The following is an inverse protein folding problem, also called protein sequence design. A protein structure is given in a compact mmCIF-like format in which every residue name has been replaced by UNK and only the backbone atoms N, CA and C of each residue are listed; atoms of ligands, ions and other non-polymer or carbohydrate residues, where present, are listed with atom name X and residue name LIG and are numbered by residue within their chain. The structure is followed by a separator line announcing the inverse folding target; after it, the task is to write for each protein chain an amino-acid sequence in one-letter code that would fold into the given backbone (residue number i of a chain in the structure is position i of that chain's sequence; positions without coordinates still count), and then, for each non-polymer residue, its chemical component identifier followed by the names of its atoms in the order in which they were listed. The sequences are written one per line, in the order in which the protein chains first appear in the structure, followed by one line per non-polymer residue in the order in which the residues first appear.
data_IF_219282606111
#
_entry.id   IF_219282606111
#
_cell.length_a   1.000
_cell.length_b   1.000
_cell.length_c   1.000
_cell.angle_alpha   90.00
_cell.angle_beta   90.00
_cell.angle_gamma   90.00
#
_symmetry.space_group_name_H-M   'P 1'
#
loop_
_entity.id
_entity.type
_entity.pdbx_description
1 polymer ?
#
# COMPACT_ATOMS: atom_id res chain seq x y z
N UNK A 1 -22.59 39.26 59.71
CA UNK A 1 -23.85 38.28 59.80
C UNK A 1 -24.72 38.54 58.46
N UNK A 2 -24.66 36.94 58.36
CA UNK A 2 -24.68 36.21 56.63
C UNK A 2 -24.94 37.31 55.48
N UNK A 3 -24.14 36.79 53.96
CA UNK A 3 -25.18 36.49 52.87
C UNK A 3 -25.16 35.43 52.45
N UNK A 4 -26.90 35.71 51.78
CA UNK A 4 -27.14 34.41 51.36
C UNK A 4 -26.20 33.98 50.48
N UNK A 5 -26.13 32.10 49.93
CA UNK A 5 -26.24 31.57 48.83
C UNK A 5 -27.26 30.96 48.04
N UNK A 6 -27.29 30.95 46.51
CA UNK A 6 -28.07 29.98 45.84
C UNK A 6 -27.52 29.64 45.19
N UNK A 7 -27.50 28.73 44.88
CA UNK A 7 -26.60 27.35 43.53
C UNK A 7 -27.31 27.56 42.26
N UNK A 8 -25.72 27.62 41.18
CA UNK A 8 -25.87 27.07 39.95
C UNK A 8 -25.92 25.53 39.52
N UNK A 9 -26.84 24.89 39.37
CA UNK A 9 -27.23 23.63 38.50
C UNK A 9 -25.64 22.87 37.08
N UNK A 10 -24.94 22.42 38.23
CA UNK A 10 -23.68 21.46 37.13
C UNK A 10 -25.09 20.63 36.08
N UNK A 11 -24.89 21.13 34.85
CA UNK A 11 -25.43 20.06 33.36
C UNK A 11 -23.78 20.13 33.49
N UNK A 12 -23.42 18.92 33.12
CA UNK A 12 -22.63 18.17 32.07
C UNK A 12 -21.18 17.03 33.06
N UNK A 13 -22.04 15.87 32.86
CA UNK A 13 -21.59 14.36 33.02
C UNK A 13 -21.81 13.66 32.22
N UNK A 14 -22.67 13.17 31.81
CA UNK A 14 -23.63 11.68 30.33
C UNK A 14 -22.95 12.16 29.16
N UNK A 15 -22.86 12.99 28.82
CA UNK A 15 -22.28 12.86 27.59
C UNK A 15 -20.65 11.87 27.03
N UNK A 16 -19.44 12.08 28.12
CA UNK A 16 -18.46 10.96 27.67
C UNK A 16 -18.16 9.39 27.70
N UNK A 17 -19.58 9.37 28.44
CA UNK A 17 -20.07 7.52 28.84
C UNK A 17 -20.50 7.18 27.60
N UNK A 18 -21.65 7.88 26.93
CA UNK A 18 -22.23 7.60 25.38
C UNK A 18 -21.44 7.61 24.17
N UNK A 19 -20.10 8.54 24.07
CA UNK A 19 -18.93 8.13 23.17
C UNK A 19 -18.21 7.54 23.59
N UNK A 20 -18.01 6.62 24.59
CA UNK A 20 -17.30 5.80 25.25
C UNK A 20 -17.68 4.09 24.70
N UNK A 21 -19.14 4.54 24.62
CA UNK A 21 -20.01 3.15 24.56
C UNK A 21 -20.42 3.02 23.27
N UNK A 22 -20.17 4.46 22.31
CA UNK A 22 -20.54 4.15 20.89
C UNK A 22 -19.56 3.63 20.25
N UNK A 23 -18.00 3.84 20.72
CA UNK A 23 -16.56 3.52 20.22
C UNK A 23 -16.76 2.46 20.68
N UNK A 24 -17.03 1.56 21.18
CA UNK A 24 -17.15 0.11 22.18
C UNK A 24 -17.71 -0.70 20.66
N UNK A 25 -18.97 -0.44 20.90
CA UNK A 25 -19.84 -1.23 19.41
C UNK A 25 -19.33 -1.00 18.60
N UNK A 26 -18.32 0.15 17.78
CA UNK A 26 -17.75 0.22 16.44
C UNK A 26 -16.97 -1.10 16.52
N UNK A 27 -16.25 -1.10 17.75
CA UNK A 27 -14.37 -2.01 17.64
C UNK A 27 -15.33 -3.83 17.62
N UNK A 28 -16.37 -4.44 18.48
CA UNK A 28 -17.18 -5.48 17.98
C UNK A 28 -17.47 -5.67 16.49
N UNK A 29 -18.30 -4.48 15.82
CA UNK A 29 -18.66 -5.14 14.88
C UNK A 29 -17.45 -5.47 13.78
N UNK A 30 -16.52 -4.84 13.64
CA UNK A 30 -15.18 -4.72 13.07
C UNK A 30 -14.61 -6.13 13.32
N UNK A 31 -14.50 -6.58 14.74
CA UNK A 31 -13.98 -7.85 14.94
C UNK A 31 -14.84 -8.79 14.59
N UNK A 32 -16.31 -9.01 14.72
CA UNK A 32 -17.73 -10.14 14.31
C UNK A 32 -17.00 -10.20 12.36
N UNK A 33 -17.22 -8.96 11.98
CA UNK A 33 -17.09 -9.29 10.36
C UNK A 33 -15.17 -9.81 10.32
N UNK A 34 -14.34 -10.08 10.82
CA UNK A 34 -13.14 -10.43 10.82
C UNK A 34 -13.19 -11.76 11.27
N UNK A 35 -13.58 -12.25 12.29
CA UNK A 35 -14.19 -13.90 12.92
C UNK A 35 -15.14 -14.25 11.97
N UNK A 36 -15.82 -14.04 10.95
CA UNK A 36 -16.66 -14.62 9.63
C UNK A 36 -15.93 -14.71 8.87
N UNK A 37 -14.66 -14.50 8.80
CA UNK A 37 -13.80 -14.46 7.46
C UNK A 37 -12.57 -15.90 7.83
N UNK A 38 -12.38 -15.86 9.21
CA UNK A 38 -11.27 -16.57 9.78
C UNK A 38 -11.96 -18.11 9.43
N UNK A 39 -13.37 -18.29 9.95
CA UNK A 39 -14.03 -19.89 10.24
C UNK A 39 -14.70 -20.34 8.77
N UNK A 40 -13.48 -20.48 8.03
CA UNK A 40 -13.98 -21.04 6.88
C UNK A 40 -12.91 -22.25 6.20
N UNK A 41 -11.77 -22.87 6.86
CA UNK A 41 -11.29 -24.07 6.02
C UNK A 41 -10.92 -25.04 6.81
N UNK A 42 -11.45 -25.91 6.83
CA UNK A 42 -11.41 -27.58 7.87
C UNK A 42 -12.06 -28.82 6.94
N UNK A 43 -11.61 -29.19 5.98
CA UNK A 43 -11.76 -30.43 5.61
C UNK A 43 -11.01 -31.32 4.99
N UNK A 44 -10.70 -32.19 6.35
CA UNK A 44 -9.68 -33.57 6.27
C UNK A 44 -11.00 -34.32 6.03
N UNK A 45 -11.01 -35.09 5.08
CA UNK A 45 -12.11 -35.95 4.65
C UNK A 45 -11.19 -37.02 4.38
N UNK A 46 -11.04 -38.02 5.05
CA UNK A 46 -9.89 -39.86 4.85
C UNK A 46 -11.00 -40.74 4.01
N UNK A 47 -10.58 -40.79 2.87
CA UNK A 47 -11.16 -42.18 2.41
C UNK A 47 -10.70 -43.55 2.56
N UNK A 48 -11.11 -44.64 3.41
CA UNK A 48 -10.85 -45.89 3.05
C UNK A 48 -11.27 -46.71 2.16
N UNK A 49 -10.73 -47.28 1.47
CA UNK A 49 -10.88 -48.28 0.29
C UNK A 49 -11.63 -49.12 0.77
N UNK A 50 -12.54 -49.87 0.51
CA UNK A 50 -13.20 -51.34 0.52
C UNK A 50 -13.70 -52.27 -0.66
N UNK A 51 -12.92 -53.01 -1.19
CA UNK A 51 -13.14 -53.53 -2.66
C UNK A 51 -14.64 -54.71 -2.41
N UNK A 52 -15.31 -54.60 -2.81
CA UNK A 52 -16.33 -55.56 -3.04
C UNK A 52 -16.39 -55.93 -4.47
N UNK A 53 -16.40 -56.74 -5.56
CA UNK A 53 -16.97 -57.20 -6.85
C UNK A 53 -18.34 -57.85 -6.55
N UNK A 54 -19.15 -57.65 -8.29
CA UNK A 54 -19.01 -58.29 -9.05
C UNK A 54 -20.63 -57.71 -9.94
N UNK A 55 -20.06 -58.01 -11.41
CA UNK A 55 -21.00 -57.58 -12.84
C UNK A 55 -22.06 -58.24 -13.06
N UNK A 56 -22.81 -57.29 -13.64
CA UNK A 56 -23.88 -57.60 -14.75
C UNK A 56 -24.24 -56.53 -16.06
N UNK A 57 -24.02 -56.30 -17.15
CA UNK A 57 -24.81 -55.94 -18.37
C UNK A 57 -25.62 -55.36 -18.30
N UNK A 58 -25.54 -54.29 -19.01
CA UNK A 58 -26.15 -53.94 -20.37
C UNK A 58 -26.63 -52.55 -21.06
N UNK A 59 -26.00 -52.38 -22.21
CA UNK A 59 -26.49 -51.34 -22.65
C UNK A 59 -25.21 -50.12 -22.91
N UNK A 60 -24.43 -49.74 -24.10
CA UNK A 60 -23.03 -48.86 -24.52
C UNK A 60 -24.58 -47.62 -24.70
N UNK A 61 -24.53 -46.78 -24.13
CA UNK A 61 -25.00 -45.22 -24.51
C UNK A 61 -23.35 -44.42 -24.28
N UNK A 62 -23.24 -44.45 -25.72
CA UNK A 62 -21.68 -43.28 -25.66
C UNK A 62 -22.31 -42.06 -24.87
N UNK A 63 -21.84 -42.09 -23.85
CA UNK A 63 -21.85 -40.70 -22.64
C UNK A 63 -20.30 -40.49 -23.15
N UNK A 64 -19.78 -39.32 -23.85
CA UNK A 64 -18.83 -38.71 -23.77
C UNK A 64 -18.91 -38.52 -22.16
N UNK A 65 -17.91 -39.04 -21.16
CA UNK A 65 -17.14 -38.40 -20.29
C UNK A 65 -16.39 -37.09 -20.27
N UNK A 66 -17.21 -35.54 -20.21
CA UNK A 66 -16.51 -34.63 -19.91
C UNK A 66 -15.88 -34.24 -18.34
N UNK A 67 -14.52 -35.16 -18.47
CA UNK A 67 -14.08 -35.05 -17.03
C UNK A 67 -13.60 -33.59 -16.83
N UNK A 68 -14.36 -33.04 -16.64
CA UNK A 68 -14.03 -31.50 -15.39
C UNK A 68 -13.47 -31.95 -14.81
N UNK A 69 -12.15 -31.86 -14.76
CA UNK A 69 -11.33 -32.13 -13.33
C UNK A 69 -11.06 -30.41 -13.71
N UNK A 70 -11.38 -29.84 -12.93
CA UNK A 70 -11.37 -28.17 -12.72
C UNK A 70 -10.00 -28.30 -11.32
N UNK A 71 -8.67 -28.93 -12.45
CA UNK A 71 -7.72 -28.12 -11.43
C UNK A 71 -7.57 -26.77 -10.87
N UNK A 72 -7.70 -27.05 -9.75
CA UNK A 72 -7.16 -25.30 -8.79
C UNK A 72 -6.04 -25.55 -9.22
N UNK A 73 -5.66 -23.79 -10.17
CA UNK A 73 -4.61 -23.77 -10.38
C UNK A 73 -3.50 -23.87 -9.29
N UNK A 74 -2.34 -24.16 -9.59
CA UNK A 74 -1.10 -24.36 -8.61
C UNK A 74 -0.67 -23.17 -7.97
N UNK A 75 -0.66 -22.30 -6.81
CA UNK A 75 -0.25 -21.80 -6.80
C UNK A 75 0.72 -21.19 -6.87
N UNK A 76 1.56 -19.99 -8.36
CA UNK A 76 2.33 -20.04 -9.17
C UNK A 76 3.71 -19.97 -8.45
N UNK A 77 3.60 -19.63 -6.49
CA UNK A 77 4.94 -19.07 -5.79
C UNK A 77 5.09 -20.69 -5.22
N UNK A 78 4.07 -22.05 -5.37
CA UNK A 78 4.92 -23.15 -4.66
C UNK A 78 5.74 -23.50 -4.91
N UNK A 79 7.19 -22.95 -5.57
CA UNK A 79 8.22 -23.32 -6.01
C UNK A 79 9.09 -22.82 -4.67
N UNK A 80 8.13 -21.98 -3.77
CA UNK A 80 9.05 -21.17 -2.57
C UNK A 80 8.92 -21.76 -1.53
N UNK A 81 8.37 -22.86 -1.45
CA UNK A 81 8.31 -23.59 -0.24
C UNK A 81 9.02 -24.26 0.82
N UNK A 82 9.13 -23.95 1.55
CA UNK A 82 10.64 -23.88 2.96
C UNK A 82 12.01 -22.95 2.32
N UNK A 83 11.72 -22.30 1.26
CA UNK A 83 13.07 -21.25 0.60
C UNK A 83 12.92 -20.43 1.94
N UNK A 84 13.92 -20.22 2.46
CA UNK A 84 14.77 -18.64 2.82
C UNK A 84 15.08 -17.40 2.32
N UNK A 85 13.99 -16.63 2.56
CA UNK A 85 13.53 -15.11 1.59
C UNK A 85 14.22 -14.38 2.53
N UNK A 86 15.18 -13.35 2.05
CA UNK A 86 15.55 -12.38 2.82
C UNK A 86 15.11 -11.02 2.05
N UNK A 87 14.41 -10.42 3.36
CA UNK A 87 14.08 -9.04 2.18
C UNK A 87 14.53 -7.68 3.21
N UNK A 88 15.07 -6.96 2.35
CA UNK A 88 15.83 -5.87 2.80
C UNK A 88 15.31 -4.25 2.42
N UNK A 89 15.10 -3.10 3.33
CA UNK A 89 14.03 -2.69 3.05
C UNK A 89 15.40 -1.21 3.97
N UNK A 90 15.62 0.04 3.72
CA UNK A 90 15.80 0.98 4.04
C UNK A 90 15.45 1.76 5.16
N UNK A 91 13.94 1.49 4.82
CA UNK A 91 12.78 1.92 5.98
C UNK A 91 11.85 0.97 6.06
N UNK A 92 10.65 0.92 7.11
CA UNK A 92 10.00 1.05 7.41
C UNK A 92 8.87 1.61 7.33
N UNK A 93 8.14 2.32 6.19
CA UNK A 93 6.95 3.32 6.41
C UNK A 93 5.65 2.99 5.80
N UNK A 94 4.92 3.88 5.53
CA UNK A 94 3.13 4.13 4.99
C UNK A 94 3.76 4.58 3.23
N UNK A 95 4.67 4.38 2.96
CA UNK A 95 5.06 4.60 1.49
C UNK A 95 5.32 3.42 0.71
N UNK A 96 5.05 3.19 -0.48
CA UNK A 96 4.66 2.52 -2.02
C UNK A 96 5.50 1.17 -1.97
N UNK A 97 7.09 1.34 -1.90
CA UNK A 97 8.27 0.62 -1.53
C UNK A 97 7.71 -0.31 -0.69
N UNK A 98 7.88 0.14 0.63
CA UNK A 98 8.08 -1.04 1.83
C UNK A 98 6.72 -1.66 2.05
N UNK A 99 5.44 -1.06 1.34
CA UNK A 99 4.07 -1.80 2.01
C UNK A 99 4.10 -2.65 0.90
N UNK A 100 4.44 -2.69 -0.54
CA UNK A 100 4.52 -3.77 -1.48
C UNK A 100 5.69 -4.62 -1.06
N UNK A 101 7.21 -4.54 -0.66
CA UNK A 101 7.18 -5.76 0.13
C UNK A 101 7.09 -6.38 1.34
N UNK A 102 6.23 -5.72 1.81
CA UNK A 102 5.39 -6.58 2.96
C UNK A 102 4.49 -7.01 2.22
N UNK A 103 3.50 -6.76 1.55
CA UNK A 103 2.45 -7.53 0.60
C UNK A 103 3.45 -8.76 0.01
N UNK A 104 4.48 -8.78 -0.80
CA UNK A 104 5.11 -10.21 -1.13
C UNK A 104 6.21 -10.61 0.19
N UNK A 105 6.45 -10.10 1.13
CA UNK A 105 6.66 -11.84 2.47
C UNK A 105 5.35 -12.17 2.95
N UNK A 106 4.37 -11.30 3.01
CA UNK A 106 2.80 -12.28 3.52
C UNK A 106 2.65 -13.11 2.09
N UNK A 107 2.85 -12.88 0.74
CA UNK A 107 2.34 -14.21 -0.18
C UNK A 107 3.37 -15.03 -0.16
N UNK A 108 4.46 -14.83 0.29
CA UNK A 108 5.83 -15.86 0.19
C UNK A 108 5.20 -16.74 1.59
N UNK A 109 5.15 -16.21 2.80
CA UNK A 109 4.97 -17.06 4.01
C UNK A 109 3.38 -17.30 3.15
N UNK A 110 2.54 -17.06 2.89
CA UNK A 110 1.21 -17.81 2.41
C UNK A 110 1.74 -19.44 1.45
N UNK A 111 2.53 -19.24 0.97
CA UNK A 111 2.95 -20.32 0.29
C UNK A 111 4.03 -21.74 1.28
N UNK A 112 4.41 -20.81 2.46
CA UNK A 112 5.46 -21.32 3.55
C UNK A 112 6.88 -21.21 3.21
N UNK A 113 7.44 -20.22 2.39
CA UNK A 113 8.59 -19.76 2.59
C UNK A 113 8.92 -19.72 4.15
N UNK A 114 10.05 -19.71 4.15
CA UNK A 114 11.23 -18.65 5.38
C UNK A 114 11.22 -17.39 5.33
N UNK A 115 10.63 -16.46 5.58
CA UNK A 115 10.43 -15.09 5.48
C UNK A 115 11.55 -14.17 6.69
N UNK A 116 12.31 -13.46 6.25
CA UNK A 116 12.98 -12.53 7.07
C UNK A 116 12.72 -11.42 6.21
N UNK A 117 12.45 -10.50 7.45
CA UNK A 117 12.92 -8.88 7.03
C UNK A 117 13.87 -8.06 7.89
N UNK A 118 14.67 -7.27 7.03
CA UNK A 118 15.82 -6.13 8.00
C UNK A 118 15.34 -4.60 7.48
N UNK A 119 15.32 -4.00 7.99
CA UNK A 119 15.44 -2.70 7.85
C UNK A 119 16.22 -1.93 8.81
N UNK A 120 16.84 -1.29 7.43
CA UNK A 120 18.23 -0.35 8.03
C UNK A 120 18.61 0.60 8.66
N UNK A 121 17.47 1.38 8.72
CA UNK A 121 17.33 2.61 9.26
C UNK A 121 16.33 2.40 10.15
N UNK A 122 16.51 2.22 11.83
CA UNK A 122 15.22 2.00 12.15
C UNK A 122 15.47 3.49 13.16
N UNK A 123 14.09 4.35 13.87
CA UNK A 123 14.50 5.37 14.40
C UNK A 123 14.61 5.18 15.73
N UNK A 124 15.23 5.89 16.76
CA UNK A 124 15.64 5.74 17.56
C UNK A 124 14.35 6.26 19.03
N UNK A 125 13.26 6.64 18.44
CA UNK A 125 12.12 6.76 19.49
C UNK A 125 10.93 5.78 19.26
N UNK A 126 9.83 5.00 20.11
CA UNK A 126 8.69 4.64 19.73
C UNK A 126 7.97 5.53 18.30
N UNK A 127 7.82 4.76 17.04
CA UNK A 127 7.07 5.04 16.25
C UNK A 127 5.97 4.26 16.09
N UNK A 128 4.88 4.66 16.15
CA UNK A 128 3.40 3.89 16.43
C UNK A 128 3.79 2.92 14.63
N UNK A 129 3.59 3.69 14.08
CA UNK A 129 3.32 2.98 12.32
C UNK A 129 4.50 2.04 12.43
N UNK A 130 5.89 1.92 12.77
CA UNK A 130 6.81 1.24 12.66
C UNK A 130 6.59 0.05 13.68
N UNK A 131 5.91 0.14 14.83
CA UNK A 131 5.40 -0.76 16.00
C UNK A 131 4.36 -1.66 14.82
N UNK A 132 3.23 -0.96 14.59
CA UNK A 132 1.90 -1.68 13.77
C UNK A 132 2.20 -2.37 12.79
N UNK A 133 3.51 -2.00 11.68
CA UNK A 133 3.79 -3.03 11.00
C UNK A 133 4.91 -4.20 11.06
N UNK A 134 5.30 -3.42 12.11
CA UNK A 134 6.30 -5.13 12.41
C UNK A 134 5.60 -6.07 13.15
N UNK A 135 4.19 -5.77 13.96
CA UNK A 135 3.84 -6.40 14.65
C UNK A 135 2.95 -7.28 13.66
N UNK A 136 2.14 -6.55 12.91
CA UNK A 136 1.73 -7.21 11.94
C UNK A 136 2.85 -8.26 10.97
N UNK A 137 3.56 -7.79 10.42
CA UNK A 137 4.55 -9.23 9.93
C UNK A 137 4.89 -10.24 10.68
N UNK A 138 4.86 -9.65 11.91
CA UNK A 138 5.40 -11.16 13.31
C UNK A 138 3.73 -11.71 13.52
N UNK A 139 3.08 -11.46 13.43
CA UNK A 139 1.33 -12.07 13.24
C UNK A 139 1.02 -12.91 11.99
N UNK A 140 1.73 -12.81 10.63
CA UNK A 140 1.53 -13.40 9.58
C UNK A 140 3.28 -14.40 9.71
N UNK A 141 4.33 -14.28 10.35
CA UNK A 141 5.31 -15.22 10.36
C UNK A 141 6.15 -14.93 9.71
N UNK A 142 6.31 -13.61 9.64
CA UNK A 142 7.86 -13.17 9.15
C UNK A 142 8.83 -12.94 10.23
N UNK A 143 9.57 -13.29 10.30
CA UNK A 143 10.71 -12.62 10.94
C UNK A 143 11.44 -11.73 11.14
N UNK A 144 11.34 -10.15 11.97
CA UNK A 144 12.29 -9.13 11.78
C UNK A 144 12.84 -9.24 12.37
N UNK A 145 14.27 -8.57 11.95
CA UNK A 145 15.84 -8.54 12.51
C UNK A 145 16.55 -7.27 12.13
N UNK A 146 17.30 -7.09 13.06
CA UNK A 146 17.98 -5.81 12.95
C UNK A 146 19.09 -6.04 11.70
N UNK A 147 19.33 -4.59 10.71
CA UNK A 147 19.82 -5.29 9.52
C UNK A 147 21.26 -5.25 9.70
N UNK A 148 21.79 -5.34 10.82
CA UNK A 148 23.02 -5.10 11.69
C UNK A 148 23.56 -6.19 12.28
N UNK A 149 24.59 -6.59 12.73
CA UNK A 149 25.44 -7.70 13.19
C UNK A 149 25.45 -8.71 12.59
N UNK A 150 25.84 -9.90 13.07
CA UNK A 150 26.41 -10.96 12.50
C UNK A 150 25.28 -11.96 11.80
N UNK A 151 23.53 -11.93 12.67
CA UNK A 151 22.85 -12.52 12.56
C UNK A 151 22.36 -12.20 11.10
N UNK A 152 22.16 -10.48 10.53
CA UNK A 152 21.93 -9.90 9.18
C UNK A 152 22.80 -11.35 8.18
N UNK A 153 24.10 -11.04 8.59
CA UNK A 153 25.08 -11.12 7.51
C UNK A 153 24.80 -12.85 7.34
N UNK A 154 24.72 -13.86 8.30
CA UNK A 154 24.46 -15.29 8.56
C UNK A 154 23.63 -15.80 7.32
N UNK A 155 22.41 -14.98 7.76
CA UNK A 155 21.07 -14.90 6.97
C UNK A 155 20.86 -14.57 5.88
N UNK A 156 21.55 -13.74 5.47
CA UNK A 156 22.06 -13.20 4.09
C UNK A 156 23.17 -14.42 3.15
N UNK A 157 23.83 -14.86 3.81
CA UNK A 157 24.84 -15.72 3.33
C UNK A 157 23.86 -17.02 3.34
N UNK A 158 22.94 -17.61 3.84
CA UNK A 158 22.01 -18.73 4.40
C UNK A 158 20.85 -18.60 2.99
N UNK A 159 20.51 -17.46 2.94
CA UNK A 159 19.10 -17.46 2.09
C UNK A 159 19.05 -17.60 0.81
N UNK A 160 18.21 -18.45 0.35
CA UNK A 160 17.75 -18.91 -1.32
C UNK A 160 18.24 -17.52 -2.02
N UNK A 161 17.01 -16.55 -1.52
CA UNK A 161 16.96 -15.28 -2.13
C UNK A 161 17.03 -14.57 -1.40
N UNK A 162 17.85 -13.11 -1.82
CA UNK A 162 17.63 -11.93 -0.93
C UNK A 162 17.03 -11.12 -2.02
N UNK A 163 15.85 -10.04 -1.53
CA UNK A 163 15.25 -9.01 -2.24
C UNK A 163 16.00 -7.53 -1.93
N UNK A 164 16.34 -6.88 -2.46
CA UNK A 164 17.25 -5.42 -1.97
C UNK A 164 15.82 -4.79 -2.39
N UNK A 165 15.02 -3.38 -1.89
CA UNK A 165 14.15 -2.81 -2.00
C UNK A 165 14.35 -1.47 -1.99
N UNK A 166 14.43 -1.11 -2.98
CA UNK A 166 15.04 0.54 -3.32
C UNK A 166 16.24 0.55 -3.79
N UNK A 167 16.57 1.35 -4.56
CA UNK A 167 18.56 1.74 -5.04
C UNK A 167 19.01 2.04 -3.21
N UNK A 168 18.31 2.77 -2.42
CA UNK A 168 18.96 2.90 -0.92
C UNK A 168 19.66 1.19 -0.49
N UNK A 169 18.76 0.45 -0.78
CA UNK A 169 19.43 -0.72 -0.09
C UNK A 169 20.34 -1.04 -0.50
N UNK A 170 21.20 -0.39 -1.45
CA UNK A 170 21.94 -1.10 -2.06
C UNK A 170 23.65 -0.77 -0.95
N UNK A 171 23.25 0.32 -0.61
CA UNK A 171 24.42 0.58 1.03
C UNK A 171 24.72 -0.15 1.93
N UNK A 172 23.30 -1.21 2.07
CA UNK A 172 23.89 -2.34 2.93
C UNK A 172 25.00 -3.06 2.46
N UNK A 173 24.86 -3.64 1.38
CA UNK A 173 25.53 -4.74 0.97
C UNK A 173 26.94 -4.00 1.46
N UNK A 174 27.52 -2.76 1.33
CA UNK A 174 28.93 -2.36 1.50
C UNK A 174 29.33 -2.00 2.95
N UNK A 175 28.07 -1.32 3.74
CA UNK A 175 28.13 -0.89 5.14
C UNK A 175 28.08 -2.62 6.17
N UNK A 176 27.34 -3.52 5.65
CA UNK A 176 26.80 -4.28 6.36
C UNK A 176 27.36 -6.14 5.94
N UNK A 177 27.48 -6.09 4.83
CA UNK A 177 27.48 -7.36 4.69
C UNK A 177 29.17 -7.45 3.87
N UNK A 178 30.04 -6.39 3.44
CA UNK A 178 31.34 -5.91 3.26
C UNK A 178 32.08 -7.34 2.22
N UNK A 179 32.97 -7.72 2.98
CA UNK A 179 33.53 -8.82 2.54
C UNK A 179 32.94 -9.95 1.84
N UNK A 180 31.71 -10.05 2.05
CA UNK A 180 30.96 -11.42 1.58
C UNK A 180 29.68 -10.93 0.81
N UNK A 181 29.66 -9.06 -0.01
CA UNK A 181 29.32 -9.02 -0.95
C UNK A 181 28.76 -10.18 -2.30
N UNK A 182 30.09 -10.70 -2.41
CA UNK A 182 30.53 -11.37 -3.80
C UNK A 182 29.73 -12.79 -3.79
N UNK A 183 29.17 -13.13 -2.41
CA UNK A 183 28.85 -14.31 -2.08
C UNK A 183 27.19 -14.54 -2.18
N UNK A 184 26.39 -12.47 -1.81
CA UNK A 184 25.13 -12.90 -1.80
C UNK A 184 24.31 -12.22 -3.28
N UNK A 185 25.41 -11.48 -4.19
CA UNK A 185 24.77 -11.22 -5.17
C UNK A 185 24.38 -11.93 -6.37
N UNK A 186 24.92 -13.21 -6.53
CA UNK A 186 24.02 -13.73 -7.71
C UNK A 186 22.90 -14.52 -7.21
N UNK A 187 22.44 -14.34 -5.56
CA UNK A 187 20.91 -14.47 -5.27
C UNK A 187 19.50 -13.05 -4.86
N UNK A 188 21.01 -12.05 -5.60
CA UNK A 188 19.97 -10.86 -5.28
C UNK A 188 19.24 -10.45 -6.53
N UNK A 189 17.53 -10.31 -5.83
CA UNK A 189 17.02 -9.09 -6.68
C UNK A 189 16.77 -8.13 -6.10
N UNK A 190 16.84 -7.23 -6.69
CA UNK A 190 16.77 -5.75 -6.93
C UNK A 190 15.73 -5.27 -7.24
N UNK A 191 14.83 -4.74 -6.02
CA UNK A 191 13.39 -4.36 -6.83
C UNK A 191 13.73 -2.79 -5.90
N UNK A 192 13.11 -2.11 -7.40
CA UNK A 192 13.37 -0.09 -7.97
C UNK A 192 12.52 0.40 -7.93
N UNK A 193 11.38 1.21 -6.90
CA UNK A 193 10.28 1.67 -7.18
C UNK A 193 10.79 3.24 -7.31
N UNK A 194 11.67 3.79 -7.66
CA UNK A 194 12.09 4.97 -7.80
C UNK A 194 12.74 5.26 -8.91
N UNK A 195 12.53 6.93 -9.48
CA UNK A 195 12.99 7.50 -10.57
C UNK A 195 14.20 8.94 -9.72
N UNK A 196 14.48 8.35 -9.07
CA UNK A 196 15.28 9.96 -8.38
C UNK A 196 16.61 10.14 -8.70
N UNK A 197 16.81 11.43 -9.85
CA UNK A 197 17.90 11.64 -9.96
C UNK A 197 19.69 11.44 -9.17
N UNK A 198 19.57 11.73 -7.93
CA UNK A 198 19.96 11.41 -7.23
C UNK A 198 20.58 10.08 -6.59
N UNK A 199 20.13 8.96 -6.97
CA UNK A 199 20.44 7.71 -7.02
C UNK A 199 21.34 7.43 -7.73
N UNK A 200 21.53 7.98 -8.83
CA UNK A 200 22.32 7.48 -10.08
C UNK A 200 24.16 7.99 -9.61
N UNK A 201 24.35 7.22 -8.55
CA UNK A 201 25.92 7.11 -7.98
C UNK A 201 26.66 6.06 -7.04
N UNK A 202 27.34 5.88 -6.95
CA UNK A 202 28.19 4.02 -7.20
C UNK A 202 27.94 4.06 -5.75
N UNK A 203 27.67 4.83 -4.68
CA UNK A 203 27.32 4.63 -3.06
C UNK A 203 26.34 3.66 -2.92
N UNK A 204 24.86 3.85 -4.69
CA UNK A 204 23.49 3.29 -3.79
C UNK A 204 23.63 1.87 -5.17
N UNK A 205 24.36 2.00 -6.16
CA UNK A 205 24.16 1.36 -7.53
C UNK A 205 25.65 0.57 -8.05
N UNK A 206 26.80 0.83 -7.34
CA UNK A 206 28.12 0.31 -7.88
C UNK A 206 27.99 -1.90 -7.78
N UNK A 207 26.95 -2.39 -7.33
CA UNK A 207 26.73 -3.80 -7.34
C UNK A 207 25.67 -4.13 -8.21
N UNK A 208 24.83 -3.07 -8.39
CA UNK A 208 23.76 -3.33 -9.62
C UNK A 208 24.12 -4.31 -10.89
N UNK A 209 25.08 -3.97 -11.63
CA UNK A 209 25.56 -5.24 -12.73
C UNK A 209 25.75 -6.52 -11.86
N UNK A 210 25.53 -7.07 -11.11
CA UNK A 210 26.04 -8.12 -10.81
C UNK A 210 25.14 -8.49 -9.86
N UNK A 211 24.18 -8.19 -9.88
CA UNK A 211 23.03 -9.18 -8.88
C UNK A 211 22.34 -9.69 -10.31
N UNK A 212 21.71 -10.89 -9.49
CA UNK A 212 21.06 -12.40 -10.36
C UNK A 212 20.11 -11.37 -11.38
N UNK A 213 19.11 -10.02 -10.70
CA UNK A 213 18.42 -9.13 -11.86
C UNK A 213 17.68 -8.37 -10.82
N UNK A 214 17.27 -7.48 -12.01
CA UNK A 214 16.37 -6.13 -11.21
C UNK A 214 15.12 -6.12 -11.64
N UNK A 215 13.96 -6.07 -10.63
CA UNK A 215 12.63 -5.84 -10.75
C UNK A 215 12.34 -4.33 -11.02
N UNK A 216 11.17 -3.81 -11.88
CA UNK A 216 11.22 -2.45 -12.04
C UNK A 216 9.91 -2.52 -12.62
N UNK A 217 9.21 -1.04 -11.82
CA UNK A 217 8.04 -1.39 -12.37
C UNK A 217 6.82 -1.12 -13.09
N UNK A 218 7.62 -0.87 -14.23
CA UNK A 218 7.23 -0.02 -15.55
C UNK A 218 7.98 -0.19 -16.66
N UNK A 219 8.15 -0.80 -17.96
CA UNK A 219 8.72 -0.06 -18.85
C UNK A 219 9.66 0.56 -19.27
N UNK A 220 8.88 1.99 -18.92
CA UNK A 220 8.95 3.89 -19.12
C UNK A 220 10.35 3.62 -17.42
N UNK A 221 10.01 3.17 -16.49
CA UNK A 221 10.95 3.32 -15.44
C UNK A 221 12.14 2.27 -15.83
N UNK A 222 11.96 1.19 -16.51
CA UNK A 222 12.96 0.30 -16.77
C UNK A 222 14.23 0.49 -17.91
N UNK A 223 13.26 1.43 -18.85
CA UNK A 223 14.08 2.19 -19.86
C UNK A 223 14.67 3.45 -19.31
N UNK A 224 14.47 4.39 -18.16
CA UNK A 224 14.98 5.45 -17.38
C UNK A 224 16.06 5.22 -16.72
N UNK A 225 15.82 3.64 -16.11
CA UNK A 225 17.08 3.63 -15.07
C UNK A 225 18.22 2.81 -16.31
N UNK A 226 17.92 2.06 -17.52
CA UNK A 226 19.24 1.43 -18.25
C UNK A 226 19.59 2.32 -18.86
N UNK A 227 19.35 3.65 -19.29
CA UNK A 227 19.85 4.49 -19.72
C UNK A 227 20.42 5.53 -18.67
N UNK A 228 20.18 6.26 -17.43
CA UNK A 228 21.14 7.14 -16.42
C UNK A 228 21.90 6.17 -16.22
N UNK A 229 21.62 4.90 -15.59
CA UNK A 229 23.12 3.99 -15.13
C UNK A 229 24.14 3.83 -16.27
N UNK A 230 23.73 3.66 -17.24
CA UNK A 230 24.86 3.85 -18.77
C UNK A 230 25.07 5.24 -19.10
N UNK A 231 24.78 6.33 -18.71
CA UNK A 231 25.40 8.03 -19.64
C UNK A 231 25.57 8.09 -18.08
N UNK A 232 25.48 7.81 -16.72
CA UNK A 232 26.07 8.59 -15.70
C UNK A 232 26.85 8.02 -15.06
N UNK A 233 27.13 7.04 -15.16
CA UNK A 233 27.76 5.45 -14.32
C UNK A 233 28.92 4.62 -15.44
N UNK A 234 28.63 4.93 -16.47
CA UNK A 234 28.62 3.64 -16.91
C UNK A 234 28.47 2.33 -16.67
N UNK A 235 27.58 2.22 -16.04
CA UNK A 235 26.69 0.96 -15.52
C UNK A 235 26.20 0.11 -16.14
N UNK A 236 26.35 -0.93 -16.42
CA UNK A 236 25.23 -1.92 -17.30
C UNK A 236 24.11 -2.25 -16.52
N UNK A 237 22.92 -2.57 -16.67
CA UNK A 237 21.85 -2.98 -16.01
C UNK A 237 22.06 -4.40 -16.03
N UNK A 238 22.01 -5.43 -14.58
CA UNK A 238 21.51 -6.58 -14.97
C UNK A 238 20.17 -7.11 -15.35
N UNK A 239 20.10 -8.44 -16.14
CA UNK A 239 18.76 -8.83 -16.09
C UNK A 239 17.52 -7.79 -15.58
N UNK A 240 16.54 -7.76 -16.78
CA UNK A 240 15.51 -6.77 -15.63
C UNK A 240 14.28 -6.99 -15.76
N UNK A 241 13.25 -7.38 -15.17
CA UNK A 241 12.06 -7.45 -15.38
C UNK A 241 11.74 -6.59 -15.22
N UNK A 242 10.43 -6.14 -15.98
CA UNK A 242 9.26 -5.07 -15.70
C UNK A 242 8.16 -6.08 -14.81
N UNK A 243 8.10 -5.17 -13.65
CA UNK A 243 7.27 -6.13 -12.76
C UNK A 243 5.91 -5.21 -12.61
N UNK A 244 4.89 -4.65 -13.23
CA UNK A 244 3.40 -4.24 -12.77
C UNK A 244 2.90 -4.22 -11.50
N UNK A 245 2.81 -3.50 -10.70
CA UNK A 245 1.84 -3.19 -9.57
C UNK A 245 0.49 -4.03 -9.86
N UNK A 246 0.37 -4.84 -8.49
CA UNK A 246 -0.93 -5.18 -8.33
C UNK A 246 -2.01 -4.75 -6.95
N UNK A 247 -3.28 -4.88 -7.88
CA UNK A 247 -3.99 -4.75 -6.49
C UNK A 247 -4.21 -5.58 -5.49
N UNK A 248 -4.56 -5.28 -3.96
CA UNK A 248 -4.58 -6.77 -3.18
C UNK A 248 -6.03 -6.77 -3.54
N UNK A 249 -6.01 -8.21 -2.68
CA UNK A 249 -7.51 -8.98 -3.08
C UNK A 249 -8.40 -8.06 -1.73
N UNK A 250 -8.08 -7.81 -0.91
CA UNK A 250 -8.96 -6.74 -0.35
C UNK A 250 -9.26 -5.78 -0.27
N UNK A 251 -8.96 -5.14 -1.13
CA UNK A 251 -8.91 -4.09 -2.24
C UNK A 251 -10.21 -4.46 -3.21
N UNK A 252 -9.83 -5.23 -3.73
CA UNK A 252 -10.69 -5.89 -4.89
C UNK A 252 -11.81 -6.44 -4.39
N UNK A 253 -11.95 -7.01 -3.38
CA UNK A 253 -13.06 -7.77 -2.32
C UNK A 253 -13.81 -6.69 -2.13
N UNK A 254 -13.38 -5.22 -1.79
CA UNK A 254 -14.32 -4.06 -1.34
C UNK A 254 -14.87 -3.29 -2.40
N UNK A 255 -13.93 -2.95 -3.90
CA UNK A 255 -14.58 -2.78 -4.90
C UNK A 255 -15.43 -2.82 -5.61
N UNK A 256 -15.45 -4.74 -5.48
CA UNK A 256 -16.45 -5.29 -6.22
C UNK A 256 -18.16 -5.82 -5.40
N UNK A 257 -18.14 -5.05 -3.84
CA UNK A 257 -19.11 -4.96 -3.47
C UNK A 257 -19.83 -3.93 -3.15
N UNK A 258 -20.84 -3.60 -3.98
CA UNK A 258 -21.63 -2.48 -4.03
C UNK A 258 -21.88 -1.94 -2.56
N UNK A 259 -22.73 -2.72 -1.75
CA UNK A 259 -22.69 -2.75 -0.40
C UNK A 259 -21.87 -2.05 0.19
N UNK A 260 -20.69 -2.61 0.12
CA UNK A 260 -19.64 -2.21 0.96
C UNK A 260 -19.46 -0.66 0.25
N UNK A 261 -19.30 -0.34 -0.92
CA UNK A 261 -18.71 0.98 -1.47
C UNK A 261 -19.67 2.28 -0.98
N UNK A 262 -21.07 1.31 -0.93
CA UNK A 262 -22.12 2.60 -0.34
C UNK A 262 -22.23 2.89 0.84
N UNK A 263 -21.54 2.17 1.86
CA UNK A 263 -21.74 2.13 3.34
C UNK A 263 -20.31 3.17 3.24
N UNK A 264 -19.26 2.90 3.02
CA UNK A 264 -17.67 3.55 2.71
C UNK A 264 -17.92 5.14 2.49
N UNK A 265 -18.68 5.16 1.36
CA UNK A 265 -18.91 6.51 0.33
C UNK A 265 -19.84 7.27 1.58
N UNK A 266 -20.83 6.77 2.45
CA UNK A 266 -21.66 7.76 3.41
C UNK A 266 -21.00 8.07 4.60
N UNK A 267 -20.17 6.87 5.38
CA UNK A 267 -19.57 7.50 6.01
C UNK A 267 -18.57 8.38 5.73
N UNK A 268 -17.77 8.23 4.91
CA UNK A 268 -16.46 9.56 4.67
C UNK A 268 -17.17 10.90 4.12
N UNK A 269 -18.15 10.92 3.62
CA UNK A 269 -18.53 11.78 3.21
C UNK A 269 -19.26 12.72 4.09
N UNK A 270 -20.09 11.92 4.82
CA UNK A 270 -20.01 12.48 6.37
C UNK A 270 -19.51 13.09 7.55
N UNK A 271 -18.21 12.23 7.59
CA UNK A 271 -16.96 12.80 7.98
C UNK A 271 -16.41 14.24 7.84
N UNK A 272 -16.27 14.46 6.20
CA UNK A 272 -16.30 15.54 5.46
C UNK A 272 -17.00 16.80 5.48
N UNK A 273 -18.37 16.65 6.07
CA UNK A 273 -19.56 17.42 5.64
C UNK A 273 -19.87 17.58 4.33
N UNK A 274 -19.57 16.68 3.28
CA UNK A 274 -20.14 15.91 1.70
C UNK A 274 -21.24 15.47 2.20
N UNK A 275 -22.13 16.55 0.68
CA UNK A 275 -23.45 15.78 0.66
C UNK A 275 -22.90 14.46 -0.60
N UNK A 276 -23.81 13.71 -0.95
CA UNK A 276 -24.18 13.00 -1.92
C UNK A 276 -23.96 13.17 -3.17
N UNK A 277 -25.01 14.41 -3.38
CA UNK A 277 -24.50 15.41 -4.81
C UNK A 277 -23.64 16.60 -5.54
N UNK A 278 -23.02 16.31 -4.27
CA UNK A 278 -21.97 17.23 -4.23
C UNK A 278 -20.71 16.38 -5.00
N UNK A 279 -19.55 17.05 -5.87
CA UNK A 279 -18.48 16.68 -6.76
C UNK A 279 -17.06 16.59 -5.83
N UNK A 280 -16.60 15.39 -5.29
CA UNK A 280 -15.55 15.09 -4.80
C UNK A 280 -14.48 14.73 -5.48
N UNK A 281 -12.95 15.68 -5.31
CA UNK A 281 -12.13 15.53 -6.47
C UNK A 281 -10.99 15.15 -5.43
N UNK A 282 -10.58 14.25 -5.90
CA UNK A 282 -9.10 13.37 -4.38
C UNK A 282 -7.52 13.38 -4.92
N UNK A 283 -6.50 13.82 -4.49
CA UNK A 283 -5.79 13.45 -4.90
C UNK A 283 -4.97 12.68 -3.55
N UNK A 284 -4.51 10.99 -3.60
CA UNK A 284 -4.36 10.13 -2.57
C UNK A 284 -2.75 9.77 -2.95
N UNK A 285 -1.74 10.15 -2.15
CA UNK A 285 -0.57 10.19 -2.40
C UNK A 285 0.09 11.10 -0.86
N UNK A 286 1.59 10.63 -0.74
CA UNK A 286 2.28 11.14 0.35
C UNK A 286 2.47 12.38 -0.09
N UNK A 287 2.22 13.48 1.03
CA UNK A 287 2.31 15.16 0.72
C UNK A 287 4.08 15.15 0.14
N UNK A 288 4.22 15.74 -0.95
CA UNK A 288 5.30 16.15 -1.17
C UNK A 288 5.60 17.03 -2.54
N UNK A 289 6.04 17.78 -2.61
CA UNK A 289 6.38 18.73 -3.99
C UNK A 289 6.34 17.83 -5.30
N UNK A 290 7.10 16.75 -5.54
CA UNK A 290 6.98 15.84 -6.67
C UNK A 290 5.43 15.59 -7.15
N UNK A 291 4.19 15.32 -6.06
CA UNK A 291 3.41 14.59 -6.13
C UNK A 291 2.06 15.67 -6.49
N UNK A 292 1.84 16.97 -7.06
CA UNK A 292 1.62 17.48 -7.68
C UNK A 292 0.09 17.98 -6.65
N UNK A 293 0.00 17.85 -5.25
CA UNK A 293 -0.62 18.39 -4.66
C UNK A 293 -1.17 20.04 -5.02
N UNK A 294 -0.21 20.86 -5.28
CA UNK A 294 -0.32 22.29 -5.38
C UNK A 294 -0.36 22.70 -6.32
N UNK A 295 -0.48 22.24 -7.78
CA UNK A 295 -0.82 22.16 -8.88
C UNK A 295 -2.72 21.77 -8.57
N UNK A 296 -2.54 20.73 -7.80
CA UNK A 296 -4.01 20.43 -7.70
C UNK A 296 -4.87 21.80 -7.32
N UNK A 297 -4.17 22.09 -6.21
CA UNK A 297 -5.01 22.94 -5.46
C UNK A 297 -5.32 24.39 -6.21
N UNK A 298 -4.63 24.56 -6.72
CA UNK A 298 -4.39 25.68 -7.97
C UNK A 298 -4.94 25.76 -8.92
N UNK A 299 -5.52 24.54 -9.34
CA UNK A 299 -6.20 24.20 -10.51
C UNK A 299 -8.31 23.74 -10.14
N UNK A 300 -7.72 23.25 -8.85
CA UNK A 300 -9.02 23.27 -8.02
C UNK A 300 -10.12 24.53 -7.99
N UNK A 301 -9.04 25.52 -7.26
CA UNK A 301 -9.25 27.06 -7.04
C UNK A 301 -9.66 27.74 -8.29
N UNK A 302 -9.13 27.75 -9.37
CA UNK A 302 -9.30 28.04 -10.77
C UNK A 302 -10.48 27.66 -11.49
N UNK A 303 -10.81 26.40 -10.86
CA UNK A 303 -12.39 25.86 -11.37
C UNK A 303 -13.55 26.51 -10.90
N UNK A 304 -13.38 26.85 -9.74
CA UNK A 304 -14.33 27.66 -8.42
C UNK A 304 -14.45 28.76 -8.99
N UNK A 305 -13.31 29.23 -9.22
CA UNK A 305 -13.47 30.98 -10.23
C UNK A 305 -14.26 31.04 -11.35
N UNK A 306 -13.88 30.06 -12.18
CA UNK A 306 -14.42 29.75 -13.56
C UNK A 306 -16.42 29.25 -13.68
N UNK A 307 -16.23 28.35 -12.84
CA UNK A 307 -17.88 27.92 -12.42
C UNK A 307 -19.01 29.65 -11.91
N UNK A 308 -18.25 30.09 -11.04
CA UNK A 308 -18.40 31.09 -11.07
C UNK A 308 -18.80 32.61 -11.55
N UNK A 309 -18.01 32.59 -12.33
CA UNK A 309 -17.80 34.03 -13.59
C UNK A 309 -18.22 33.87 -14.42
N UNK A 310 -18.62 32.25 -15.04
CA UNK A 310 -19.50 31.48 -15.99
C UNK A 310 -20.82 30.97 -15.59
N UNK A 311 -21.05 31.43 -14.65
CA UNK A 311 -22.48 31.10 -13.81
C UNK A 311 -22.77 29.83 -14.07
N UNK A 312 -21.78 28.84 -14.28
CA UNK A 312 -22.03 27.48 -14.19
C UNK A 312 -23.22 26.93 -13.47
N UNK A 313 -23.79 26.19 -13.90
CA UNK A 313 -25.24 25.14 -13.20
C UNK A 313 -24.41 23.96 -12.91
N UNK A 314 -23.43 23.61 -11.95
CA UNK A 314 -23.26 22.36 -11.44
C UNK A 314 -23.24 22.26 -9.94
N UNK A 315 -23.14 20.90 -9.47
CA UNK A 315 -23.34 20.39 -7.80
C UNK A 315 -22.01 21.00 -7.57
N UNK A 316 -22.20 21.28 -6.06
CA UNK A 316 -20.97 22.13 -4.88
C UNK A 316 -19.81 20.93 -5.72
N UNK A 317 -18.05 21.48 -5.76
CA UNK A 317 -17.62 20.61 -5.33
C UNK A 317 -16.58 21.13 -4.60
N UNK A 318 -16.14 19.38 -4.19
CA UNK A 318 -15.46 19.45 -3.10
C UNK A 318 -13.46 18.68 -3.47
N UNK A 319 -12.53 19.14 -2.66
CA UNK A 319 -11.08 18.52 -2.78
C UNK A 319 -10.50 18.03 -1.33
N UNK A 320 -10.20 16.94 -1.80
CA UNK A 320 -9.55 15.79 -0.42
C UNK A 320 -8.34 15.72 -1.08
N UNK A 321 -7.24 16.13 -0.01
CA UNK A 321 -5.68 15.60 -0.12
C UNK A 321 -5.09 14.50 0.75
N UNK A 322 -5.61 12.89 0.41
CA UNK A 322 -5.24 12.01 1.60
C UNK A 322 -3.48 11.34 1.57
N UNK A 323 -2.98 11.25 2.66
CA UNK A 323 -1.78 11.48 3.00
C UNK A 323 -0.68 12.38 3.53
N UNK A 324 -1.71 13.61 4.29
CA UNK A 324 -1.04 14.78 4.88
C UNK A 324 -0.46 14.22 6.20
N UNK A 325 0.34 14.35 6.58
CA UNK A 325 1.45 13.71 7.78
C UNK A 325 1.06 15.52 8.95
N UNK A 326 0.15 15.04 9.46
CA UNK A 326 -0.68 16.53 10.50
C UNK A 326 0.07 16.91 11.56
N UNK A 327 1.09 15.57 11.86
CA UNK A 327 2.24 15.41 12.94
C UNK A 327 3.14 16.38 12.58
N UNK A 328 4.15 16.07 11.35
CA UNK A 328 5.46 16.35 11.20
C UNK A 328 5.42 18.07 10.46
N UNK A 329 3.71 18.61 10.38
CA UNK A 329 4.16 20.05 10.18
C UNK A 329 5.18 20.55 8.65
N UNK A 330 5.19 19.79 7.78
CA UNK A 330 6.07 20.28 6.89
C UNK A 330 6.14 21.73 6.41
N UNK A 331 6.87 22.25 6.22
CA UNK A 331 7.04 23.53 5.15
C UNK A 331 5.99 23.43 4.14
N UNK A 332 5.96 22.42 3.11
CA UNK A 332 5.41 22.50 1.99
C UNK A 332 4.07 22.18 2.20
N UNK A 333 3.42 21.09 3.45
CA UNK A 333 2.63 21.15 4.14
C UNK A 333 1.43 22.51 4.47
N UNK A 334 2.32 23.25 5.37
CA UNK A 334 1.94 24.73 5.53
C UNK A 334 1.92 25.30 4.42
N UNK A 335 2.35 25.86 3.60
CA UNK A 335 2.03 26.22 1.92
C UNK A 335 1.14 25.93 1.37
N UNK A 336 0.37 24.81 1.31
CA UNK A 336 -1.00 24.05 0.65
C UNK A 336 -2.25 24.90 1.71
N UNK A 337 -1.87 24.32 3.10
CA UNK A 337 -3.09 25.44 3.92
C UNK A 337 -3.16 26.63 4.25
N UNK A 338 -1.91 27.56 3.98
CA UNK A 338 -2.02 28.56 3.90
C UNK A 338 -2.90 29.20 2.65
N UNK A 339 -2.59 28.68 1.10
CA UNK A 339 -3.33 28.81 0.21
C UNK A 339 -4.66 28.27 0.29
N UNK A 340 -5.07 27.45 0.83
CA UNK A 340 -6.25 27.30 1.09
C UNK A 340 -7.26 28.23 2.07
N UNK A 341 -6.29 28.88 2.83
CA UNK A 341 -6.75 29.81 4.00
C UNK A 341 -7.10 31.42 2.86
N UNK A 342 -5.82 31.22 2.34
CA UNK A 342 -5.71 32.97 1.64
C UNK A 342 -6.55 32.92 0.55
N UNK A 343 -7.11 32.07 -0.02
CA UNK A 343 -8.20 31.86 -0.92
C UNK A 343 -9.79 31.95 -0.37
N UNK A 344 -10.03 31.41 0.81
CA UNK A 344 -11.56 31.13 1.10
C UNK A 344 -11.55 30.03 0.91
N UNK A 345 -11.33 28.68 0.97
CA UNK A 345 -11.65 27.59 0.22
C UNK A 345 -11.84 26.68 1.63
N UNK A 346 -11.37 26.75 2.74
CA UNK A 346 -11.59 26.08 3.84
C UNK A 346 -12.69 25.16 3.61
N UNK A 347 -13.91 25.50 3.34
CA UNK A 347 -15.00 24.55 3.50
C UNK A 347 -15.12 23.44 2.50
N UNK A 348 -14.26 23.74 1.37
CA UNK A 348 -14.26 23.15 0.03
C UNK A 348 -13.42 22.04 0.17
N UNK A 349 -12.06 22.61 0.35
CA UNK A 349 -10.52 21.32 0.96
C UNK A 349 -10.23 21.11 2.18
N UNK A 350 -10.14 19.55 2.08
CA UNK A 350 -10.28 18.53 3.39
C UNK A 350 -8.87 17.67 3.48
N UNK A 351 -8.26 18.30 4.05
CA UNK A 351 -6.94 17.36 4.80
C UNK A 351 -7.23 16.49 5.27
N UNK A 352 -6.57 15.17 4.67
CA UNK A 352 -6.48 13.93 5.63
C UNK A 352 -5.32 13.46 6.03
N UNK A 353 -5.09 12.85 7.04
CA UNK A 353 -4.24 12.03 7.48
C UNK A 353 -3.56 10.97 6.55
N UNK A 354 -2.02 10.36 6.34
CA UNK A 354 -1.66 9.36 6.26
C UNK A 354 -2.54 8.22 6.48
N UNK A 355 -2.82 7.37 5.50
CA UNK A 355 -3.30 6.00 6.19
C UNK A 355 -3.09 4.46 5.33
N UNK A 356 -2.98 4.12 6.27
CA UNK A 356 -2.55 1.88 5.64
C UNK A 356 -4.11 1.92 4.69
N UNK A 357 -5.60 2.21 4.78
CA UNK A 357 -6.83 1.98 3.90
C UNK A 357 -7.03 2.69 3.15
N UNK A 358 -6.59 2.78 1.67
CA UNK A 358 -6.88 3.48 0.74
C UNK A 358 -8.51 3.54 0.20
N UNK A 359 -8.95 2.35 0.51
CA UNK A 359 -9.79 2.02 -0.11
C UNK A 359 -11.49 2.91 0.28
N UNK A 360 -11.79 3.09 1.70
CA UNK A 360 -12.90 4.37 2.22
C UNK A 360 -13.08 5.38 1.08
N UNK A 361 -11.81 5.72 1.27
CA UNK A 361 -11.79 6.89 0.46
C UNK A 361 -11.60 6.99 -1.03
N UNK A 362 -11.11 6.09 -2.00
CA UNK A 362 -11.76 5.70 -2.86
C UNK A 362 -13.23 5.50 -3.20
N UNK A 363 -13.86 4.80 -2.44
CA UNK A 363 -15.23 4.75 -2.17
C UNK A 363 -16.08 6.22 -2.45
N UNK A 364 -15.58 6.96 -1.65
CA UNK A 364 -16.25 8.28 -1.47
C UNK A 364 -15.89 9.48 -2.57
N UNK A 365 -15.05 9.48 -3.57
CA UNK A 365 -14.71 10.03 -3.67
C UNK A 365 -15.24 9.93 -5.25
N UNK A 366 -15.31 10.95 -6.36
CA UNK A 366 -16.18 11.33 -8.29
C UNK A 366 -15.26 10.84 -8.64
N UNK A 367 -13.51 11.49 -8.76
CA UNK A 367 -12.38 12.02 -9.41
C UNK A 367 -11.16 11.56 -9.09
N UNK A 368 -10.20 11.11 -9.41
CA UNK A 368 -9.09 10.77 -8.75
C UNK A 368 -8.28 11.33 -9.88
N UNK A 369 -7.37 12.26 -8.94
CA UNK A 369 -6.26 13.22 -9.80
C UNK A 369 -5.18 12.82 -9.19
N UNK A 370 -4.08 12.39 -10.20
CA UNK A 370 -2.52 11.91 -10.42
C UNK A 370 -1.74 12.24 -11.11
N UNK A 371 -1.67 13.31 -10.77
CA UNK A 371 -0.74 14.72 -11.58
C UNK A 371 0.66 15.00 -11.12
N UNK A 372 1.18 13.68 -10.81
CA UNK A 372 2.63 13.67 -10.08
C UNK A 372 3.53 14.74 -11.26
N UNK A 373 4.73 15.33 -10.42
CA UNK A 373 5.53 16.50 -11.36
C UNK A 373 6.54 16.06 -11.86
N UNK A 374 6.77 17.15 -12.47
CA UNK A 374 8.87 16.61 -13.09
C UNK A 374 9.27 15.58 -13.46
N UNK A 375 9.71 14.41 -12.57
CA UNK A 375 10.04 13.26 -13.08
C UNK A 375 8.34 12.33 -13.32
N UNK A 376 7.52 12.66 -12.82
CA UNK A 376 6.55 11.94 -13.03
C UNK A 376 6.04 10.49 -12.05
N UNK A 377 5.67 9.58 -12.02
CA UNK A 377 5.60 8.86 -11.13
C UNK A 377 5.88 7.40 -11.87
N UNK A 378 6.22 6.04 -10.78
CA UNK A 378 7.04 4.76 -11.76
C UNK A 378 6.19 4.02 -12.30
N UNK A 379 5.01 3.68 -11.62
CA UNK A 379 3.45 2.82 -12.12
C UNK A 379 2.70 4.08 -11.43
N UNK A 380 2.55 4.23 -10.08
CA UNK A 380 1.03 4.49 -10.00
C UNK A 380 -0.32 3.76 -9.40
N UNK A 381 0.30 2.71 -8.43
CA UNK A 381 -0.54 1.77 -7.91
C UNK A 381 -1.75 1.96 -7.71
N UNK A 382 -1.89 3.56 -6.99
CA UNK A 382 -3.23 4.73 -6.64
C UNK A 382 -4.23 4.51 -7.86
N UNK A 383 -3.40 4.57 -9.24
CA UNK A 383 -4.60 4.89 -10.83
C UNK A 383 -5.10 3.66 -10.74
N UNK A 384 -4.69 2.08 -10.50
CA UNK A 384 -5.46 1.02 -10.78
C UNK A 384 -6.03 0.76 -9.45
N UNK A 385 -6.06 1.03 -8.35
CA UNK A 385 -6.96 0.86 -7.35
C UNK A 385 -8.39 1.71 -7.65
N UNK A 386 -7.78 3.09 -8.16
CA UNK A 386 -9.04 4.02 -8.57
C UNK A 386 -10.12 3.71 -9.52
N UNK A 387 -9.26 2.63 -10.73
CA UNK A 387 -9.69 2.03 -11.65
C UNK A 387 -10.71 0.88 -11.37
N UNK A 388 -10.20 0.30 -10.03
CA UNK A 388 -10.96 -1.13 -9.21
C UNK A 388 -11.88 -0.28 -9.37
N UNK A 389 -12.19 0.65 -8.30
CA UNK A 389 -13.55 1.63 -7.65
C UNK A 389 -14.14 2.08 -9.18
N UNK A 390 -13.80 1.99 -10.40
CA UNK A 390 -14.74 2.65 -11.71
C UNK A 390 -14.80 3.87 -11.23
N UNK A 391 -13.58 4.38 -11.03
CA UNK A 391 -13.36 6.08 -10.48
C UNK A 391 -12.60 6.42 -12.31
N UNK A 392 -13.19 7.35 -13.18
CA UNK A 392 -12.51 8.33 -13.55
C UNK A 392 -11.07 8.71 -13.49
N UNK A 393 -10.20 8.96 -13.29
CA UNK A 393 -8.92 9.50 -13.00
C UNK A 393 -8.04 10.26 -14.24
N UNK A 394 -7.45 11.78 -13.59
CA UNK A 394 -7.09 12.36 -14.53
C UNK A 394 -5.40 12.11 -14.15
N UNK A 395 -4.74 11.95 -15.04
CA UNK A 395 -3.42 11.52 -14.84
C UNK A 395 -2.54 12.71 -16.17
N UNK A 396 -1.68 12.52 -15.51
CA UNK A 396 -0.56 13.35 -15.89
C UNK A 396 0.19 12.57 -17.38
N UNK A 397 0.55 13.18 -18.07
CA UNK A 397 1.13 12.46 -19.70
C UNK A 397 2.47 12.20 -18.98
#
# INVERSE_FOLDING_TARGET
MAKQSTSWLTFHKRWPLLLVALLSTSTVIVLLIRAASDSCNTNSITTTTTTTTTPHYSYENTRIQVTSQVETPSNPLRFMKSKLVLLVSHELSLSGGPLLLMELAFLLRGVGAEVVWLTIQKPTDSDEVIYSLEHRMLDRGVKVFPAKGQEAIDTALKADLVVLNTAVAGKWLDSVVKENVPRILPKVLWWIHEMRGHYFKLEYVKHLPYVAGAMIDSHTTAEYWKNRTRERLGIKMPETYVVHLGNSKELMEIAENNVAKRVLREHIRESLGVRNEDLLFAIINSVSRGKGQDLFLRSFYQSLQLIKGRKLQVPSIHAVIVGSDMNAQTKFETELRNFVVENKIQDQVHFINKTLTVAPYLASIDVLVQNSQARGECFGRITIEAMAFQLPVLVSR
#
